data_IF_242877380661
#
_entry.id   IF_242877380661
#
_cell.length_a   1.000
_cell.length_b   1.000
_cell.length_c   1.000
_cell.angle_alpha   90.00
_cell.angle_beta   90.00
_cell.angle_gamma   90.00
#
_symmetry.space_group_name_H-M   'P 1'
#
loop_
_entity.id
_entity.type
_entity.pdbx_description
1 polymer ?
#
# COMPACT_ATOMS: atom_id res chain seq x y z
N UNK A 1 -37.27 20.37 29.68
CA UNK A 1 -35.74 20.92 29.47
C UNK A 1 -35.46 20.06 28.09
N UNK A 2 -35.11 21.37 27.25
CA UNK A 2 -34.82 21.34 25.52
C UNK A 2 -33.62 20.32 25.97
N UNK A 3 -33.00 19.46 25.28
CA UNK A 3 -31.25 19.06 25.24
C UNK A 3 -31.27 19.29 24.00
N UNK A 4 -30.07 20.61 24.09
CA UNK A 4 -29.43 20.95 23.27
C UNK A 4 -28.24 20.06 22.41
N UNK A 5 -28.73 19.14 20.92
CA UNK A 5 -27.90 19.32 20.13
C UNK A 5 -26.52 19.75 19.85
N UNK A 6 -25.92 19.51 20.98
CA UNK A 6 -24.08 19.83 20.74
C UNK A 6 -23.50 19.43 19.73
N UNK A 7 -23.81 20.04 18.69
CA UNK A 7 -22.84 19.89 17.45
C UNK A 7 -22.21 18.74 16.85
N UNK A 8 -21.64 17.80 16.17
CA UNK A 8 -20.39 16.91 16.04
C UNK A 8 -19.19 18.26 15.92
N UNK A 9 -18.12 18.21 16.46
CA UNK A 9 -17.41 18.95 16.06
C UNK A 9 -16.79 18.34 14.45
N UNK A 10 -17.07 19.16 14.07
CA UNK A 10 -16.37 18.81 12.22
C UNK A 10 -15.20 18.82 11.80
N UNK A 11 -14.11 19.58 13.28
CA UNK A 11 -13.09 19.42 13.18
C UNK A 11 -12.51 18.19 12.55
N UNK A 12 -10.85 18.12 11.51
CA UNK A 12 -10.18 17.19 11.54
C UNK A 12 -9.34 16.32 12.29
N UNK A 13 -9.88 15.08 12.91
CA UNK A 13 -9.31 14.73 14.16
C UNK A 13 -7.63 14.75 14.19
N UNK A 14 -6.75 15.64 14.84
CA UNK A 14 -5.57 16.43 15.30
C UNK A 14 -5.23 14.66 15.82
N UNK A 15 -4.45 13.73 15.16
CA UNK A 15 -4.13 12.30 15.77
C UNK A 15 -3.05 12.62 16.67
N UNK A 16 -1.60 14.06 16.51
CA UNK A 16 -0.82 14.15 17.12
C UNK A 16 -1.20 14.80 18.69
N UNK A 17 -2.37 15.05 19.06
CA UNK A 17 -2.91 15.49 20.44
C UNK A 17 -3.03 14.26 20.92
N UNK A 18 -3.72 12.95 20.28
CA UNK A 18 -4.07 11.92 20.96
C UNK A 18 -2.94 10.69 20.81
N UNK A 19 -1.69 11.12 20.11
CA UNK A 19 -1.22 10.23 19.82
C UNK A 19 0.49 10.95 20.14
N UNK A 20 1.18 11.79 20.72
CA UNK A 20 1.98 12.82 21.02
C UNK A 20 3.21 11.57 20.57
N UNK A 21 3.80 10.58 21.07
CA UNK A 21 4.86 9.73 20.62
C UNK A 21 5.15 9.29 19.39
N UNK A 22 3.61 9.68 18.32
CA UNK A 22 3.86 9.43 17.06
C UNK A 22 4.32 11.05 16.74
N UNK A 23 4.34 11.70 17.22
CA UNK A 23 5.07 13.39 16.61
C UNK A 23 6.37 13.19 17.18
N UNK A 24 6.34 12.69 18.09
CA UNK A 24 7.87 12.94 18.67
C UNK A 24 8.78 11.69 17.42
N UNK A 25 8.52 10.87 17.06
CA UNK A 25 9.08 9.75 16.23
C UNK A 25 9.25 10.78 15.12
N UNK A 26 8.21 11.85 14.54
CA UNK A 26 8.41 12.48 13.24
C UNK A 26 9.71 13.76 13.64
N UNK A 27 9.21 13.88 14.64
CA UNK A 27 10.61 15.11 14.99
C UNK A 27 11.80 14.59 14.91
N UNK A 28 11.83 13.47 15.65
CA UNK A 28 13.22 12.75 16.07
C UNK A 28 13.75 12.40 14.42
N UNK A 29 13.06 11.34 13.61
CA UNK A 29 13.37 11.54 12.44
C UNK A 29 13.83 12.58 10.89
N UNK A 30 13.62 13.99 11.57
CA UNK A 30 14.00 15.41 10.63
C UNK A 30 15.44 15.68 11.20
N UNK A 31 15.82 15.22 12.07
CA UNK A 31 17.41 15.21 12.18
C UNK A 31 18.19 14.19 11.60
N UNK A 32 17.67 13.50 10.68
CA UNK A 32 18.16 12.74 9.55
C UNK A 32 17.90 13.51 7.99
N UNK A 33 16.77 14.42 8.04
CA UNK A 33 16.67 15.06 6.96
C UNK A 33 16.25 16.66 7.26
N UNK A 34 17.18 17.32 7.69
CA UNK A 34 17.48 18.58 7.94
C UNK A 34 16.36 19.97 7.35
N UNK A 35 16.38 19.61 6.08
CA UNK A 35 15.95 19.96 4.78
C UNK A 35 14.22 20.17 4.80
N UNK A 36 13.86 18.89 5.71
CA UNK A 36 11.94 18.95 5.85
C UNK A 36 11.79 19.43 7.20
N UNK A 37 10.60 20.32 6.51
CA UNK A 37 9.98 20.52 7.96
C UNK A 37 8.10 20.63 8.57
N UNK A 38 8.22 20.14 9.46
CA UNK A 38 6.76 19.91 9.48
C UNK A 38 6.16 21.04 9.97
N UNK A 39 5.01 21.46 9.32
CA UNK A 39 3.88 22.59 9.55
C UNK A 39 2.53 21.62 9.60
N UNK A 40 1.86 23.10 10.48
CA UNK A 40 0.07 22.45 10.18
C UNK A 40 -0.76 23.24 9.36
N UNK A 41 -1.39 22.79 8.53
CA UNK A 41 -1.97 23.94 7.82
C UNK A 41 -3.39 22.52 7.67
N UNK A 42 -3.98 23.74 7.75
CA UNK A 42 -5.70 22.98 7.94
C UNK A 42 -6.21 21.95 8.91
N UNK A 43 -5.66 22.40 10.13
CA UNK A 43 -5.50 21.04 10.79
C UNK A 43 -4.91 19.99 11.03
N UNK A 44 -4.07 19.66 9.70
CA UNK A 44 -3.49 18.72 9.37
C UNK A 44 -1.94 18.79 9.36
N UNK A 45 -1.31 18.04 10.16
CA UNK A 45 0.63 18.17 10.09
C UNK A 45 1.17 17.68 8.24
N UNK A 46 1.62 18.38 8.03
CA UNK A 46 2.28 18.03 6.71
C UNK A 46 3.78 18.30 6.94
N UNK A 47 4.68 17.42 6.20
CA UNK A 47 5.80 17.79 6.15
C UNK A 47 6.25 18.20 4.86
N UNK A 48 7.39 19.13 4.77
CA UNK A 48 7.50 19.36 2.68
C UNK A 48 9.08 20.03 3.22
N UNK A 49 9.93 20.14 2.09
CA UNK A 49 10.82 20.41 1.93
C UNK A 49 11.72 19.29 0.87
N UNK A 50 13.28 19.60 1.00
CA UNK A 50 13.98 19.01 0.03
C UNK A 50 14.03 17.48 0.69
N UNK A 51 14.29 16.31 -0.11
CA UNK A 51 13.94 15.14 0.95
C UNK A 51 15.86 15.02 0.47
N UNK A 52 16.63 14.18 1.27
CA UNK A 52 18.15 14.19 1.01
C UNK A 52 18.22 12.66 0.45
N UNK A 53 18.30 12.47 -0.54
CA UNK A 53 18.40 11.22 -1.21
C UNK A 53 19.86 10.09 -0.76
N UNK A 54 20.09 9.70 -0.08
CA UNK A 54 21.03 8.93 0.87
C UNK A 54 21.48 7.83 0.05
N UNK A 55 23.25 7.95 -0.39
CA UNK A 55 23.88 6.60 -0.16
C UNK A 55 25.06 5.86 0.13
N UNK A 56 24.94 5.14 0.39
CA UNK A 56 26.33 4.84 1.17
C UNK A 56 26.90 5.29 2.29
N UNK A 57 25.70 6.24 2.97
CA UNK A 57 25.62 7.10 4.02
C UNK A 57 25.89 8.91 3.50
N UNK A 58 26.17 8.80 2.15
CA UNK A 58 26.14 10.66 1.63
C UNK A 58 25.33 10.72 1.10
N UNK A 59 24.69 11.59 0.72
CA UNK A 59 23.54 12.19 -0.14
C UNK A 59 24.09 12.76 -1.45
N UNK A 60 23.16 11.91 -2.30
CA UNK A 60 23.70 11.69 -3.95
C UNK A 60 22.97 12.94 -4.79
N UNK A 61 21.55 12.90 -3.94
CA UNK A 61 20.96 14.21 -4.53
C UNK A 61 19.55 14.36 -3.66
N UNK A 62 18.65 15.58 -4.09
CA UNK A 62 17.66 15.33 -3.65
C UNK A 62 16.41 16.26 -4.10
N UNK A 63 15.09 15.96 -3.80
CA UNK A 63 14.11 15.86 -4.78
C UNK A 63 13.10 16.69 -3.28
N UNK A 64 12.01 17.78 -4.25
CA UNK A 64 10.79 18.33 -3.46
C UNK A 64 10.03 17.53 -3.04
N UNK A 65 9.83 17.35 -1.83
CA UNK A 65 8.33 16.46 -1.60
C UNK A 65 7.52 17.49 -0.60
N UNK A 66 6.20 16.55 -0.45
CA UNK A 66 5.64 17.19 0.67
C UNK A 66 4.83 15.34 1.35
N UNK A 67 5.11 15.37 2.38
CA UNK A 67 4.47 14.31 3.12
C UNK A 67 3.26 14.03 3.85
N UNK A 68 1.95 13.64 3.78
CA UNK A 68 0.44 13.69 4.26
C UNK A 68 0.89 12.87 5.21
N UNK A 69 0.04 13.28 6.62
CA UNK A 69 -0.03 11.76 7.50
C UNK A 69 -1.75 11.79 7.37
N UNK A 70 -1.85 10.50 7.25
CA UNK A 70 -3.78 10.21 7.19
C UNK A 70 -4.49 10.38 8.78
N UNK A 71 -5.45 11.15 8.86
CA UNK A 71 -5.92 11.07 10.37
C UNK A 71 -6.09 10.03 11.76
N UNK A 72 -5.41 8.50 10.93
CA UNK A 72 -5.41 7.89 11.78
C UNK A 72 -3.97 7.27 11.93
N UNK A 73 -3.29 8.14 11.88
CA UNK A 73 -1.85 7.52 11.98
C UNK A 73 -1.38 7.50 13.57
N UNK A 74 -0.46 7.15 13.57
CA UNK A 74 1.01 6.16 13.29
C UNK A 74 -0.01 4.80 12.62
N UNK A 75 -1.26 4.64 12.53
CA UNK A 75 -2.03 3.49 11.75
C UNK A 75 -2.21 3.38 10.02
N UNK A 76 -2.34 4.18 9.69
CA UNK A 76 -2.33 4.92 8.15
C UNK A 76 -0.94 5.49 8.26
N UNK A 77 -0.51 5.07 6.76
CA UNK A 77 1.04 5.07 6.52
C UNK A 77 0.79 6.11 5.47
N UNK A 78 2.02 7.17 5.82
CA UNK A 78 2.26 8.66 5.18
C UNK A 78 1.83 8.14 3.58
N UNK A 79 1.66 9.42 3.27
CA UNK A 79 1.53 9.31 1.81
C UNK A 79 2.39 10.25 1.59
N UNK A 80 3.76 9.81 0.27
CA UNK A 80 4.79 10.77 -0.38
C UNK A 80 4.31 11.70 -1.77
N UNK A 81 4.29 12.93 -1.58
CA UNK A 81 3.99 13.83 -3.37
C UNK A 81 5.35 13.96 -3.52
N UNK A 82 5.49 14.16 -5.06
CA UNK A 82 6.81 14.24 -5.88
C UNK A 82 6.29 15.99 -6.18
N UNK A 83 7.55 16.92 -5.88
CA UNK A 83 7.08 18.03 -5.88
C UNK A 83 7.56 18.60 -7.39
N UNK A 84 7.29 19.93 -8.45
CA UNK A 84 8.22 19.92 -9.06
C UNK A 84 8.21 18.58 -10.58
N UNK A 85 8.51 19.17 -11.76
CA UNK A 85 8.67 18.47 -13.34
C UNK A 85 9.69 17.48 -13.42
N UNK A 86 10.69 17.35 -12.43
CA UNK A 86 11.80 16.27 -13.06
C UNK A 86 11.53 14.85 -13.02
N UNK A 87 10.75 14.49 -12.41
CA UNK A 87 10.05 13.35 -12.38
C UNK A 87 8.73 13.60 -12.99
N UNK A 88 8.51 13.12 -14.19
CA UNK A 88 7.10 13.21 -14.48
C UNK A 88 5.75 12.15 -14.27
N UNK A 89 4.83 12.87 -14.04
CA UNK A 89 3.53 11.86 -13.74
C UNK A 89 3.24 10.95 -14.50
N UNK A 90 3.75 9.54 -14.23
CA UNK A 90 3.60 8.77 -14.80
C UNK A 90 3.29 7.09 -14.56
N UNK A 91 2.88 6.14 -14.56
CA UNK A 91 2.82 4.07 -13.79
C UNK A 91 3.95 4.03 -13.75
N UNK A 92 4.92 4.45 -14.82
CA UNK A 92 6.19 3.51 -15.46
C UNK A 92 7.56 4.20 -14.66
N UNK A 93 6.99 5.86 -13.89
CA UNK A 93 7.92 6.55 -12.93
C UNK A 93 7.18 6.25 -11.44
N UNK A 94 5.97 4.87 -11.53
CA UNK A 94 5.38 5.39 -10.20
C UNK A 94 5.38 6.37 -9.58
N UNK A 95 4.35 7.60 -10.30
CA UNK A 95 3.91 8.41 -10.34
C UNK A 95 2.41 8.51 -10.33
N UNK A 96 1.45 8.74 -9.29
CA UNK A 96 0.22 8.74 -9.56
C UNK A 96 -0.23 9.89 -10.23
N UNK A 97 -1.47 10.12 -10.77
CA UNK A 97 -2.06 11.33 -11.45
C UNK A 97 -1.99 12.44 -10.63
N UNK A 98 -2.10 12.44 -9.29
CA UNK A 98 -2.22 13.29 -7.73
C UNK A 98 -1.25 13.08 -7.66
N UNK A 99 0.06 12.99 -8.43
CA UNK A 99 1.56 13.13 -7.58
C UNK A 99 1.59 12.34 -6.58
N UNK A 100 1.15 11.64 -6.01
CA UNK A 100 1.96 10.52 -5.07
C UNK A 100 2.52 9.96 -5.68
N UNK A 101 3.46 9.19 -4.91
CA UNK A 101 4.38 8.10 -5.39
C UNK A 101 4.19 7.14 -4.68
N UNK A 102 3.96 6.42 -5.75
CA UNK A 102 3.98 5.01 -5.66
C UNK A 102 4.79 3.90 -4.70
N UNK A 103 5.20 4.15 -3.60
CA UNK A 103 6.23 3.66 -2.66
C UNK A 103 6.78 2.28 -2.93
N UNK A 104 5.51 1.84 -2.65
CA UNK A 104 5.15 0.13 -2.24
C UNK A 104 3.65 -0.79 -2.03
N UNK A 105 3.51 -1.87 -2.07
CA UNK A 105 2.39 -2.43 -2.05
C UNK A 105 2.30 -1.93 -0.43
N UNK A 106 0.98 -1.60 0.19
CA UNK A 106 0.89 -0.90 1.43
C UNK A 106 0.84 -2.30 2.31
N UNK A 107 0.06 -3.22 2.07
CA UNK A 107 -0.08 -4.81 2.74
C UNK A 107 1.19 -5.25 2.99
N UNK A 108 2.76 -5.43 2.17
CA UNK A 108 3.62 -5.56 2.33
C UNK A 108 4.85 -5.32 2.53
N UNK A 109 4.45 -3.75 2.68
CA UNK A 109 5.35 -3.13 3.53
C UNK A 109 4.58 -2.95 5.00
N UNK A 110 3.53 -3.05 5.34
CA UNK A 110 3.09 -3.40 6.91
C UNK A 110 3.54 -5.15 7.42
N UNK A 111 3.83 -6.37 6.35
CA UNK A 111 4.21 -7.57 7.13
C UNK A 111 5.21 -7.54 6.75
N UNK A 112 6.18 -6.73 5.83
CA UNK A 112 7.65 -7.21 6.14
C UNK A 112 8.95 -5.69 6.64
N UNK A 113 8.07 -4.78 6.93
CA UNK A 113 8.92 -3.52 7.92
C UNK A 113 9.45 -4.35 9.19
N UNK A 114 10.67 -3.79 9.72
CA UNK A 114 11.55 -4.09 10.65
C UNK A 114 10.77 -3.51 11.74
N UNK A 115 10.52 -2.08 11.26
CA UNK A 115 9.87 -1.54 12.65
C UNK A 115 8.72 -0.55 12.23
N UNK A 116 8.24 0.04 13.48
CA UNK A 116 6.98 1.08 13.05
C UNK A 116 7.34 3.13 13.13
N UNK A 117 8.98 2.99 12.56
CA UNK A 117 9.94 4.61 12.60
C UNK A 117 9.33 4.92 12.11
N UNK A 118 8.96 6.03 12.03
CA UNK A 118 8.77 7.04 10.47
C UNK A 118 10.31 7.37 10.14
N UNK A 119 11.57 7.44 10.51
CA UNK A 119 12.92 7.36 9.90
C UNK A 119 13.12 5.74 9.13
N UNK A 120 12.30 4.71 9.64
CA UNK A 120 12.56 3.58 8.90
C UNK A 120 11.84 3.54 7.36
N UNK A 121 10.50 4.32 7.49
CA UNK A 121 9.88 4.12 6.36
C UNK A 121 10.90 5.64 5.32
N UNK A 122 11.23 6.85 6.14
CA UNK A 122 12.38 7.47 5.30
C UNK A 122 13.60 6.67 4.09
N UNK A 123 14.04 5.92 5.60
CA UNK A 123 15.32 5.13 4.63
C UNK A 123 15.13 3.39 4.20
N UNK A 124 13.88 3.36 4.41
CA UNK A 124 13.18 2.39 3.38
C UNK A 124 12.84 2.78 2.20
N UNK A 125 11.63 2.88 2.07
CA UNK A 125 10.93 2.66 0.98
C UNK A 125 10.78 3.98 0.20
N UNK A 126 10.73 5.46 1.36
CA UNK A 126 11.40 6.69 0.56
C UNK A 126 12.81 6.95 -0.51
N UNK A 127 13.70 6.56 0.46
CA UNK A 127 14.82 6.93 -0.58
C UNK A 127 15.20 5.31 -1.29
N UNK A 128 14.78 4.35 -1.57
CA UNK A 128 14.61 3.17 -2.67
C UNK A 128 13.94 3.82 -3.54
N UNK A 129 12.56 4.98 -3.55
CA UNK A 129 11.84 5.31 -4.60
C UNK A 129 13.00 6.07 -4.96
N UNK A 130 13.46 6.88 -4.81
CA UNK A 130 14.24 8.39 -5.30
C UNK A 130 15.51 7.36 -5.43
N UNK A 131 16.27 6.64 -5.17
CA UNK A 131 17.44 6.08 -5.68
C UNK A 131 16.62 5.00 -6.93
N UNK A 132 16.20 4.21 -7.02
CA UNK A 132 15.18 4.04 -8.25
C UNK A 132 14.97 4.99 -9.21
N UNK A 133 14.59 6.22 -8.97
CA UNK A 133 14.30 7.45 -9.80
C UNK A 133 15.64 7.99 -11.04
N UNK A 134 16.90 7.84 -9.93
CA UNK A 134 18.33 8.47 -10.11
C UNK A 134 18.64 7.77 -10.85
N UNK A 135 18.27 6.32 -10.76
CA UNK A 135 18.64 4.87 -11.82
C UNK A 135 17.95 5.11 -12.91
N UNK A 136 16.95 5.11 -13.25
CA UNK A 136 15.95 5.44 -14.10
C UNK A 136 16.67 6.75 -14.67
N UNK A 137 16.87 7.83 -14.47
CA UNK A 137 17.13 8.92 -15.16
C UNK A 137 18.85 8.97 -16.10
N UNK A 138 19.12 7.84 -15.74
CA UNK A 138 20.47 7.31 -16.40
C UNK A 138 20.48 6.66 -17.56
N UNK A 139 19.39 5.61 -17.07
CA UNK A 139 19.52 3.82 -17.77
C UNK A 139 18.23 3.31 -18.63
N UNK A 140 17.50 4.25 -18.35
CA UNK A 140 15.78 4.52 -18.73
C UNK A 140 14.86 3.47 -18.55
N UNK A 141 15.28 2.34 -17.22
CA UNK A 141 14.97 1.20 -16.58
C UNK A 141 15.44 1.41 -15.12
N UNK A 142 14.80 0.64 -14.61
CA UNK A 142 14.84 0.59 -13.20
C UNK A 142 15.72 -0.52 -13.12
N UNK A 143 16.52 -0.20 -12.03
CA UNK A 143 17.42 -1.63 -11.35
C UNK A 143 16.53 -2.89 -11.44
N UNK A 144 17.47 -3.58 -12.14
CA UNK A 144 16.78 -5.43 -12.22
C UNK A 144 16.80 -6.17 -11.29
N UNK A 145 16.90 -4.82 -9.71
CA UNK A 145 16.26 -5.53 -8.23
C UNK A 145 14.89 -5.06 -8.50
N UNK A 146 13.86 -6.19 -8.17
CA UNK A 146 12.84 -6.07 -7.18
C UNK A 146 11.87 -4.91 -7.50
N UNK A 147 11.54 -5.15 -9.00
CA UNK A 147 9.94 -4.27 -8.72
C UNK A 147 8.65 -4.82 -9.26
N UNK A 148 8.07 -4.51 -8.41
CA UNK A 148 6.50 -5.17 -8.78
C UNK A 148 6.21 -4.43 -10.00
N UNK A 149 5.18 -5.39 -10.09
CA UNK A 149 4.18 -5.28 -11.11
C UNK A 149 3.43 -3.97 -11.28
N UNK A 150 2.87 -3.50 -11.97
CA UNK A 150 1.41 -2.44 -11.46
C UNK A 150 0.40 -2.50 -11.84
N UNK A 151 -0.46 -1.79 -10.72
CA UNK A 151 -1.77 -1.95 -10.14
C UNK A 151 -1.65 -3.60 -9.21
N UNK A 152 -3.32 -4.12 -10.26
CA UNK A 152 -3.61 -5.20 -9.75
C UNK A 152 -2.54 -6.47 -10.05
N UNK A 153 -1.60 -6.52 -10.48
CA UNK A 153 -0.39 -7.81 -10.79
C UNK A 153 0.94 -7.53 -9.62
N UNK A 154 0.93 -6.34 -9.41
CA UNK A 154 1.97 -6.60 -8.09
C UNK A 154 1.25 -6.65 -7.18
N UNK A 155 0.21 -6.25 -6.94
CA UNK A 155 -0.68 -6.63 -6.25
C UNK A 155 -1.04 -8.03 -5.14
N UNK A 156 -1.23 -9.05 -6.82
CA UNK A 156 -1.16 -10.10 -6.57
C UNK A 156 0.27 -11.02 -6.04
N UNK A 157 1.19 -10.18 -6.80
CA UNK A 157 2.26 -10.74 -6.84
C UNK A 157 3.13 -10.45 -5.15
N UNK A 158 2.50 -9.52 -4.43
CA UNK A 158 3.02 -9.18 -2.76
C UNK A 158 2.14 -9.54 -2.50
N UNK A 159 0.41 -10.45 -2.76
CA UNK A 159 -0.02 -10.98 -1.86
C UNK A 159 0.40 -12.57 -2.09
N UNK A 160 0.52 -13.27 -3.19
CA UNK A 160 1.17 -14.29 -3.22
C UNK A 160 2.54 -14.63 -2.26
N UNK A 161 3.26 -13.64 -2.12
CA UNK A 161 5.07 -13.79 -1.46
C UNK A 161 4.66 -13.86 -0.03
N UNK A 162 3.70 -13.01 0.30
CA UNK A 162 3.02 -13.05 1.85
C UNK A 162 2.36 -14.44 1.96
N UNK A 163 1.52 -14.63 1.73
CA UNK A 163 1.11 -16.08 1.86
C UNK A 163 1.77 -16.89 1.60
N UNK A 164 2.84 -16.84 0.53
CA UNK A 164 3.73 -18.54 0.21
C UNK A 164 2.36 -19.19 -0.30
N UNK A 165 2.19 -18.93 -1.46
CA UNK A 165 0.78 -19.07 -2.51
C UNK A 165 0.88 -18.73 -4.04
N UNK A 166 0.34 -19.82 -4.91
CA UNK A 166 0.76 -19.09 -6.00
C UNK A 166 0.52 -18.07 -6.60
N UNK A 167 0.83 -16.88 -7.75
CA UNK A 167 0.36 -15.78 -7.37
C UNK A 167 -1.19 -15.47 -9.02
N UNK A 168 -2.19 -16.54 -7.90
CA UNK A 168 -3.57 -16.93 -8.75
C UNK A 168 -4.79 -15.76 -7.65
N UNK A 169 -5.09 -14.74 -8.42
CA UNK A 169 -5.85 -13.74 -7.55
C UNK A 169 -7.36 -14.56 -6.75
N UNK A 170 -8.13 -15.67 -7.47
CA UNK A 170 -8.63 -16.93 -6.88
C UNK A 170 -8.10 -17.67 -5.54
N UNK A 171 -7.28 -17.84 -5.66
CA UNK A 171 -6.17 -18.73 -4.81
C UNK A 171 -6.14 -17.99 -3.30
N UNK A 172 -5.41 -16.53 -3.95
CA UNK A 172 -5.58 -15.54 -3.33
C UNK A 172 -6.49 -15.26 -2.22
N UNK A 173 -7.43 -14.90 -2.71
CA UNK A 173 -8.93 -14.33 -2.66
C UNK A 173 -9.23 -15.62 -1.67
N UNK A 174 -8.90 -16.67 -1.97
CA UNK A 174 -9.64 -18.00 -1.12
C UNK A 174 -9.10 -18.01 0.01
N UNK A 175 -7.64 -18.15 0.22
CA UNK A 175 -6.23 -17.88 1.58
C UNK A 175 -7.39 -16.88 2.49
N UNK A 176 -7.38 -15.47 1.66
CA UNK A 176 -7.72 -14.82 3.00
C UNK A 176 -9.30 -14.00 3.39
N UNK A 177 -9.70 -15.49 2.54
CA UNK A 177 -11.40 -15.73 3.34
C UNK A 177 -11.06 -16.20 4.53
N UNK A 178 -10.15 -17.25 3.89
CA UNK A 178 -9.92 -18.27 5.56
C UNK A 178 -9.18 -17.46 6.58
N UNK A 179 -8.06 -16.44 6.70
CA UNK A 179 -7.26 -16.06 7.47
C UNK A 179 -8.01 -14.78 7.85
N UNK A 180 -8.85 -13.88 6.93
CA UNK A 180 -9.69 -12.95 7.45
C UNK A 180 -10.50 -13.61 8.54
N UNK A 181 -10.38 -14.72 8.81
CA UNK A 181 -11.45 -14.92 10.00
C UNK A 181 -11.15 -15.14 11.36
N UNK A 182 -11.56 -14.66 12.42
CA UNK A 182 -11.42 -14.74 13.46
C UNK A 182 -10.89 -16.42 14.39
N UNK A 183 -11.88 -17.07 13.87
CA UNK A 183 -12.02 -18.22 14.05
C UNK A 183 -12.03 -19.29 12.53
N UNK A 184 -10.87 -19.44 11.92
CA UNK A 184 -11.10 -20.27 11.21
C UNK A 184 -11.66 -21.99 11.72
N UNK A 185 -12.74 -22.27 10.74
CA UNK A 185 -13.39 -23.69 10.94
C UNK A 185 -13.04 -24.73 10.02
N UNK A 186 -12.49 -25.85 11.20
CA UNK A 186 -11.94 -26.84 10.53
C UNK A 186 -12.68 -27.59 9.73
N UNK A 187 -14.25 -27.24 9.53
CA UNK A 187 -15.19 -28.19 8.54
C UNK A 187 -14.82 -27.40 6.48
N UNK A 188 -14.31 -26.29 6.66
CA UNK A 188 -13.49 -25.45 5.75
C UNK A 188 -12.78 -26.30 4.48
N UNK A 189 -13.79 -25.95 3.38
CA UNK A 189 -12.82 -26.44 2.24
C UNK A 189 -11.49 -26.24 2.23
N UNK A 190 -10.45 -27.17 2.20
CA UNK A 190 -8.79 -26.64 2.15
C UNK A 190 -8.81 -25.86 1.24
N UNK A 191 -7.43 -24.71 1.68
CA UNK A 191 -7.04 -24.27 0.49
C UNK A 191 -5.90 -24.48 -0.35
N UNK A 192 -5.74 -25.62 -0.35
CA UNK A 192 -4.73 -26.42 -1.47
C UNK A 192 -5.35 -27.00 -2.56
N UNK A 193 -6.51 -26.94 -3.02
CA UNK A 193 -7.35 -27.31 -3.66
C UNK A 193 -7.67 -29.07 -3.86
N UNK A 194 -7.09 -29.30 -2.35
CA UNK A 194 -7.17 -30.98 -2.69
C UNK A 194 -8.56 -31.59 -2.33
N UNK A 195 -9.83 -30.68 -2.54
CA UNK A 195 -10.93 -31.14 -1.85
C UNK A 195 -11.58 -31.50 -1.09
N UNK A 196 -10.33 -31.89 0.17
CA UNK A 196 -10.55 -32.35 1.55
C UNK A 196 -10.88 -30.98 2.17
N UNK A 197 -11.38 -30.74 3.23
CA UNK A 197 -12.08 -30.32 4.42
C UNK A 197 -10.53 -29.75 5.73
N UNK A 198 -10.07 -28.42 5.61
CA UNK A 198 -8.93 -27.64 6.92
C UNK A 198 -8.61 -29.00 7.58
N UNK A 199 -9.15 -29.91 8.65
CA UNK A 199 -9.15 -30.45 9.74
C UNK A 199 -8.42 -31.96 8.93
N UNK A 200 -8.93 -32.37 7.62
CA UNK A 200 -8.28 -33.91 7.27
C UNK A 200 -7.16 -33.24 6.47
N UNK A 201 -6.50 -32.04 6.31
CA UNK A 201 -6.06 -31.66 5.47
C UNK A 201 -4.84 -30.81 5.35
N UNK A 202 -4.58 -29.57 5.26
CA UNK A 202 -3.74 -28.36 5.37
C UNK A 202 -3.83 -28.09 7.04
N UNK A 203 -4.65 -28.65 8.33
CA UNK A 203 -4.56 -28.10 9.42
C UNK A 203 -3.21 -26.87 9.98
N UNK A 204 -2.05 -27.70 9.78
CA UNK A 204 -1.24 -27.13 10.43
C UNK A 204 -0.50 -25.83 9.90
N UNK A 205 -0.46 -25.94 8.50
CA UNK A 205 -0.35 -25.14 7.30
C UNK A 205 -0.94 -23.64 7.65
N UNK A 206 -2.63 -24.11 7.35
CA UNK A 206 -3.78 -23.06 7.84
C UNK A 206 -2.77 -22.26 9.34
N UNK A 207 -2.75 -22.99 10.01
CA UNK A 207 -2.93 -22.37 11.55
C UNK A 207 -1.32 -21.43 11.60
N UNK A 208 -0.26 -21.86 11.14
CA UNK A 208 0.78 -21.98 10.72
C UNK A 208 0.58 -20.09 10.19
N UNK A 209 0.13 -20.10 8.77
CA UNK A 209 -0.07 -18.47 8.10
C UNK A 209 -0.98 -17.79 9.33
N UNK A 210 -1.98 -18.27 10.13
CA UNK A 210 -3.01 -17.26 11.07
C UNK A 210 -1.36 -16.67 12.06
N UNK A 211 -1.05 -17.52 12.37
CA UNK A 211 0.27 -16.62 13.25
C UNK A 211 0.76 -15.85 12.92
N UNK A 212 1.21 -16.30 11.48
CA UNK A 212 2.43 -14.90 10.56
C UNK A 212 1.69 -14.26 9.93
N UNK A 213 0.25 -13.89 9.54
CA UNK A 213 -0.64 -12.80 8.78
C UNK A 213 -1.99 -12.68 10.30
N UNK A 214 -1.63 -11.90 10.63
CA UNK A 214 -2.29 -10.86 11.74
C UNK A 214 -3.91 -11.01 11.00
N UNK A 215 -5.17 -11.14 11.77
CA UNK A 215 -6.46 -11.16 10.92
C UNK A 215 -6.73 -9.74 10.03
N UNK A 216 -6.51 -8.14 11.00
CA UNK A 216 -6.57 -7.55 10.02
C UNK A 216 -5.87 -6.88 8.89
N UNK A 217 -4.52 -7.29 9.07
CA UNK A 217 -3.65 -7.69 7.87
C UNK A 217 -4.48 -8.13 7.21
N UNK A 218 -4.81 -9.57 7.09
CA UNK A 218 -5.84 -10.41 6.21
C UNK A 218 -6.69 -9.30 5.71
N UNK A 219 -7.80 -9.04 6.58
CA UNK A 219 -9.05 -8.30 6.23
C UNK A 219 -8.98 -7.13 5.10
N UNK A 220 -7.50 -6.80 5.39
CA UNK A 220 -7.04 -5.37 4.27
C UNK A 220 -6.72 -5.99 2.59
N UNK A 221 -5.79 -6.88 3.28
CA UNK A 221 -5.64 -7.80 1.43
C UNK A 221 -6.61 -7.64 0.88
N UNK A 222 -7.64 -9.06 1.86
CA UNK A 222 -8.96 -9.21 0.93
C UNK A 222 -9.45 -8.19 0.61
N UNK A 223 -9.89 -7.08 1.71
CA UNK A 223 -10.76 -6.09 0.68
C UNK A 223 -9.98 -5.66 -0.65
N UNK A 224 -8.47 -5.33 -1.17
CA UNK A 224 -8.29 -4.89 -1.99
C UNK A 224 -8.07 -6.03 -3.09
N UNK A 225 -8.14 -7.20 -3.08
CA UNK A 225 -8.19 -8.24 -3.67
C UNK A 225 -9.57 -8.35 -4.35
N UNK A 226 -10.95 -7.92 -3.52
CA UNK A 226 -12.12 -7.99 -4.12
C UNK A 226 -12.62 -6.97 -4.61
N UNK A 227 -11.72 -5.50 -4.72
CA UNK A 227 -11.63 -4.12 -5.32
C UNK A 227 -11.02 -4.73 -6.96
N UNK A 228 -10.00 -5.78 -6.58
CA UNK A 228 -9.63 -6.29 -8.28
C UNK A 228 -10.04 -6.79 -8.88
N UNK A 229 -10.76 -8.26 -8.21
CA UNK A 229 -11.83 -9.03 -8.94
C UNK A 229 -13.05 -8.39 -9.36
N UNK A 230 -13.84 -7.17 -8.70
CA UNK A 230 -15.06 -6.25 -9.10
C UNK A 230 -14.31 -5.34 -10.60
N UNK A 231 -13.11 -5.09 -10.12
CA UNK A 231 -12.46 -3.80 -11.94
C UNK A 231 -12.43 -5.01 -13.12
N UNK A 232 -11.93 -6.33 -12.94
CA UNK A 232 -11.46 -7.35 -13.61
C UNK A 232 -13.13 -7.95 -14.38
N UNK A 233 -13.73 -8.38 -13.27
CA UNK A 233 -15.35 -8.72 -14.04
C UNK A 233 -15.82 -7.35 -14.60
N UNK A 234 -15.79 -6.09 -14.64
CA UNK A 234 -16.45 -4.65 -15.35
C UNK A 234 -15.50 -4.93 -16.56
N UNK A 235 -14.51 -5.01 -16.73
CA UNK A 235 -13.48 -4.74 -17.99
C UNK A 235 -13.85 -6.11 -18.94
N UNK A 236 -14.23 -7.22 -18.30
CA UNK A 236 -14.19 -8.43 -19.34
C UNK A 236 -16.26 -7.61 -19.61
N UNK A 237 -17.10 -7.53 -18.85
CA UNK A 237 -17.97 -7.19 -19.44
C UNK A 237 -18.35 -6.21 -20.44
N UNK A 238 -17.66 -4.97 -20.17
CA UNK A 238 -17.40 -4.23 -21.09
C UNK A 238 -16.70 -4.53 -22.19
N UNK A 239 -15.60 -5.19 -22.73
CA UNK A 239 -15.66 -5.69 -23.62
C UNK A 239 -16.59 -7.15 -24.62
N UNK A 240 -17.07 -7.86 -23.68
CA UNK A 240 -18.26 -8.56 -24.31
C UNK A 240 -19.08 -7.40 -25.04
N UNK A 241 -19.42 -6.38 -24.42
CA UNK A 241 -20.27 -5.38 -25.29
C UNK A 241 -19.35 -4.59 -26.40
N UNK A 242 -18.53 -4.21 -26.42
CA UNK A 242 -17.48 -4.29 -27.23
C UNK A 242 -17.34 -4.82 -28.40
N UNK A 243 -17.47 -6.41 -28.45
CA UNK A 243 -17.27 -7.20 -29.09
C UNK A 243 -18.53 -7.59 -29.93
N UNK A 244 -19.66 -7.53 -29.08
CA UNK A 244 -20.86 -8.10 -29.53
C UNK A 244 -21.23 -6.54 -30.63
N UNK A 245 -21.04 -5.32 -30.20
CA UNK A 245 -21.39 -3.96 -30.91
C UNK A 245 -20.49 -4.32 -32.50
N UNK A 246 -19.26 -4.94 -32.41
CA UNK A 246 -18.13 -4.99 -33.56
C UNK A 246 -18.65 -6.22 -34.58
N UNK A 247 -19.34 -6.80 -33.87
CA UNK A 247 -19.61 -7.95 -35.19
C UNK A 247 -21.14 -7.85 -35.44
N UNK A 248 -22.13 -7.07 -34.61
CA UNK A 248 -22.98 -6.16 -35.40
C UNK A 248 -22.67 -5.17 -36.07
N UNK A 249 -21.59 -4.78 -36.96
CA UNK A 249 -21.32 -3.30 -37.13
C UNK A 249 -20.56 -4.11 -38.39
N UNK A 250 -19.95 -5.16 -38.72
CA UNK A 250 -19.55 -6.28 -39.85
C UNK A 250 -20.24 -7.06 -40.18
N UNK A 251 -21.44 -7.19 -39.45
CA UNK A 251 -22.67 -7.90 -40.20
C UNK A 251 -23.52 -7.08 -41.14
N UNK A 252 -23.76 -5.80 -41.45
CA UNK A 252 -24.55 -4.96 -41.78
C UNK A 252 -23.65 -4.17 -42.85
#
# INVERSE_FOLDING_TARGET
MRRQNLGRDNRPRRWWKIRPSALDDITTALSAQPLLRLTEVDGKLILKGMFGVKSEGQTVDSFPVRIHFPGNYPHGLPIVEVLGERIPTSPDRHINSDRSACLYVPEEWLAHRPDDRFLTFLRIPVRNFFLGQLYYETHKRFPPTGERQHYGAGLIDAYSDILGVPAKINEIHYWLRILASNRSKGHWKCPCGSGKIVRQCCRQLVFDKQQNTPVWLAKRMKREILKELEHRRQKRTRRRVDDQKRDVREAA
#
